data_IF_371963537820
#
_entry.id   IF_371963537820
#
_cell.length_a   1.000
_cell.length_b   1.000
_cell.length_c   1.000
_cell.angle_alpha   90.00
_cell.angle_beta   90.00
_cell.angle_gamma   90.00
#
_symmetry.space_group_name_H-M   'P 1'
#
loop_
_entity.id
_entity.type
_entity.pdbx_description
1 polymer ?
#
# COMPACT_ATOMS: atom_id res chain seq x y z
N UNK A 1 6.82 4.95 11.25
CA UNK A 1 7.31 5.35 9.92
C UNK A 1 7.28 7.12 9.80
N UNK A 2 8.37 7.40 9.59
CA UNK A 2 8.19 8.99 9.32
C UNK A 2 7.85 9.44 7.85
N UNK A 3 7.14 10.45 7.94
CA UNK A 3 6.69 11.05 6.68
C UNK A 3 7.54 11.27 5.19
N UNK A 4 8.95 11.55 5.30
CA UNK A 4 9.93 10.84 4.65
C UNK A 4 10.20 9.27 3.85
N UNK A 5 10.39 8.55 5.53
CA UNK A 5 10.17 7.27 5.35
C UNK A 5 9.08 6.45 4.64
N UNK A 6 8.36 7.11 4.28
CA UNK A 6 6.67 6.89 3.74
C UNK A 6 7.06 6.91 2.14
N UNK A 7 7.28 8.08 1.76
CA UNK A 7 7.44 8.93 0.59
C UNK A 7 8.87 7.66 -0.26
N UNK A 8 9.85 7.75 0.26
CA UNK A 8 10.91 6.85 -0.08
C UNK A 8 10.35 5.57 -0.37
N UNK A 9 9.78 4.99 0.40
CA UNK A 9 9.14 2.97 0.25
C UNK A 9 8.33 3.23 -0.73
N UNK A 10 7.42 4.36 -1.07
CA UNK A 10 6.34 4.11 -2.39
C UNK A 10 6.91 4.69 -3.40
N UNK A 11 8.38 5.63 -3.46
CA UNK A 11 8.49 5.89 -4.79
C UNK A 11 9.89 4.41 -5.02
N UNK A 12 9.72 4.06 -4.13
CA UNK A 12 10.44 2.46 -4.41
C UNK A 12 9.44 1.55 -5.11
N UNK A 13 8.19 1.38 -4.58
CA UNK A 13 7.55 0.16 -5.08
C UNK A 13 7.06 0.71 -6.49
N UNK A 14 6.69 1.97 -6.50
CA UNK A 14 6.53 2.48 -7.99
C UNK A 14 7.35 1.85 -9.00
N UNK A 15 8.20 2.53 -8.68
CA UNK A 15 9.16 2.07 -9.66
C UNK A 15 9.61 0.65 -10.03
N UNK A 16 9.21 -0.42 -8.78
CA UNK A 16 9.29 -1.87 -9.05
C UNK A 16 7.91 -2.43 -9.40
N UNK A 17 7.26 -2.42 -9.46
CA UNK A 17 5.85 -2.58 -9.85
C UNK A 17 5.12 -1.92 -10.48
N UNK A 18 5.42 -0.47 -10.68
CA UNK A 18 4.68 0.41 -11.21
C UNK A 18 3.09 1.33 -10.41
N UNK A 19 2.74 2.28 -11.49
CA UNK A 19 1.62 2.94 -10.60
C UNK A 19 0.52 2.44 -11.17
N UNK A 20 -0.12 0.97 -9.83
CA UNK A 20 -1.19 0.54 -10.17
C UNK A 20 -1.15 0.00 -8.87
N UNK A 21 -2.94 -0.14 -8.01
CA UNK A 21 -3.41 -0.73 -7.24
C UNK A 21 -2.96 -2.11 -7.17
N UNK A 22 -2.67 -2.77 -6.16
CA UNK A 22 -2.36 -4.09 -5.64
C UNK A 22 -3.52 -5.17 -5.82
N UNK A 23 -4.63 -4.53 -5.44
CA UNK A 23 -5.77 -5.09 -4.97
C UNK A 23 -6.53 -5.30 -6.37
N UNK A 24 -7.42 -3.99 -6.68
CA UNK A 24 -8.07 -3.53 -8.01
C UNK A 24 -7.44 -3.86 -9.20
N UNK A 25 -5.78 -3.68 -9.55
CA UNK A 25 -5.28 -3.65 -10.37
C UNK A 25 -4.99 -2.42 -11.21
N UNK A 26 -6.05 -1.28 -11.30
CA UNK A 26 -6.36 -0.05 -11.78
C UNK A 26 -5.11 0.31 -11.68
N UNK A 27 -4.46 0.89 -12.76
CA UNK A 27 -3.86 2.28 -12.92
C UNK A 27 -3.85 3.54 -12.71
N UNK A 28 -3.31 4.00 -11.87
CA UNK A 28 -3.49 5.34 -11.48
C UNK A 28 -2.27 6.16 -11.39
N UNK A 29 -2.38 7.57 -10.79
CA UNK A 29 -1.27 8.54 -11.30
C UNK A 29 -0.48 8.19 -9.53
N UNK A 30 0.81 8.62 -9.66
CA UNK A 30 1.35 7.81 -8.24
C UNK A 30 0.76 8.70 -7.13
N UNK A 31 0.28 10.05 -6.88
CA UNK A 31 -0.37 10.37 -5.97
C UNK A 31 -1.84 10.20 -5.10
N UNK A 32 -2.58 9.55 -6.07
CA UNK A 32 -3.70 9.01 -5.44
C UNK A 32 -3.04 7.21 -5.12
N UNK A 33 -2.38 6.77 -5.10
CA UNK A 33 -1.65 5.42 -3.87
C UNK A 33 -1.17 5.70 -3.13
N UNK A 34 -1.58 4.65 -2.20
CA UNK A 34 -1.44 5.03 -0.91
C UNK A 34 -0.51 3.79 -0.74
N UNK A 35 0.38 3.37 0.82
CA UNK A 35 0.86 2.65 1.07
C UNK A 35 -0.33 1.76 2.30
N UNK A 36 -0.72 0.48 1.74
CA UNK A 36 -0.81 -0.62 2.16
C UNK A 36 -0.26 -1.43 2.70
N UNK A 37 -0.18 -2.28 4.11
CA UNK A 37 -0.11 -3.04 4.97
C UNK A 37 -0.03 -4.74 5.12
N UNK A 38 0.42 -5.54 4.11
CA UNK A 38 -0.29 -7.09 3.47
C UNK A 38 -0.37 -7.28 4.91
N UNK A 39 0.12 -7.36 6.00
CA UNK A 39 -0.06 -7.97 7.54
C UNK A 39 -0.39 -6.12 7.89
N UNK A 40 -1.63 -6.31 8.08
CA UNK A 40 -1.96 -4.96 8.91
C UNK A 40 -1.29 -4.31 10.55
N UNK A 41 -1.24 -3.12 11.13
CA UNK A 41 -0.35 -3.20 11.82
C UNK A 41 -0.55 -3.35 13.07
N UNK A 42 -2.09 -3.35 13.55
CA UNK A 42 -2.67 -3.77 14.66
C UNK A 42 -2.56 -5.35 14.75
N UNK A 43 -1.97 -6.25 13.74
CA UNK A 43 -2.20 -7.62 13.80
C UNK A 43 -0.49 -7.90 13.60
N UNK A 44 0.29 -7.28 14.34
CA UNK A 44 1.57 -7.36 14.14
C UNK A 44 2.52 -7.15 13.02
N UNK A 45 1.48 -6.83 11.57
CA UNK A 45 2.52 -5.85 10.24
C UNK A 45 3.64 -5.19 10.41
N UNK A 46 5.14 -5.70 9.84
CA UNK A 46 6.11 -4.68 9.91
C UNK A 46 5.81 -3.69 9.06
N UNK A 47 7.03 -2.51 9.08
CA UNK A 47 6.66 -1.42 8.21
C UNK A 47 8.17 -2.21 6.72
N UNK A 48 8.49 -3.45 6.67
CA UNK A 48 9.23 -3.71 5.37
C UNK A 48 8.21 -3.33 3.98
N UNK A 49 9.54 -3.21 2.80
CA UNK A 49 9.20 -3.29 1.71
C UNK A 49 8.47 -4.34 1.26
N UNK A 50 8.56 -6.05 1.84
CA UNK A 50 8.03 -7.36 1.22
C UNK A 50 6.13 -6.87 2.29
N UNK A 51 6.26 -6.15 3.52
CA UNK A 51 4.87 -6.52 3.93
C UNK A 51 4.14 -4.86 3.35
N UNK A 52 4.82 -3.90 2.67
CA UNK A 52 3.78 -2.82 1.65
C UNK A 52 3.67 -3.37 0.00
N UNK A 53 2.33 -2.65 -0.44
CA UNK A 53 1.80 -2.64 -1.52
C UNK A 53 1.13 -1.52 -1.92
N UNK A 54 1.03 -0.93 -2.79
CA UNK A 54 0.42 0.47 -3.03
C UNK A 54 -0.81 0.21 -3.47
N UNK A 55 -2.11 0.74 -3.18
CA UNK A 55 -2.91 0.29 -2.94
C UNK A 55 -4.05 2.05 -2.73
N UNK A 56 -4.76 2.26 -3.67
CA UNK A 56 -5.63 3.01 -4.53
C UNK A 56 -6.57 3.40 -2.72
N UNK A 57 -6.70 4.62 -2.98
CA UNK A 57 -7.66 5.27 -1.27
C UNK A 57 -9.13 4.34 -1.13
N UNK A 58 -9.69 3.89 -2.17
CA UNK A 58 -11.20 3.22 -1.93
C UNK A 58 -10.92 1.80 -1.72
N UNK A 59 -9.83 0.72 -2.03
CA UNK A 59 -9.44 -0.26 -1.75
C UNK A 59 -8.35 -0.25 -0.25
N UNK A 60 -7.39 0.54 -0.09
CA UNK A 60 -7.05 0.35 1.33
C UNK A 60 -8.34 0.95 2.47
N UNK A 61 -8.77 1.67 2.18
CA UNK A 61 -10.01 2.30 3.18
C UNK A 61 -11.21 0.93 3.55
N UNK A 62 -11.11 0.06 2.24
CA UNK A 62 -12.21 -0.97 2.64
C UNK A 62 -11.75 -1.98 3.18
N UNK A 63 -10.17 -2.16 2.92
CA UNK A 63 -9.59 -3.19 3.78
C UNK A 63 -9.21 -3.12 5.03
N UNK A 64 -9.45 -1.40 4.97
CA UNK A 64 -9.05 -1.57 6.98
C UNK A 64 -7.77 -2.12 7.61
N UNK A 65 -8.27 -2.85 8.61
CA UNK A 65 -7.44 -4.18 9.29
C UNK A 65 -7.77 -5.63 9.04
N UNK A 66 -7.87 -5.48 8.15
CA UNK A 66 -8.48 -7.20 7.72
C UNK A 66 -7.74 -7.31 7.50
N UNK A 67 -7.10 -8.58 7.50
CA UNK A 67 -5.71 -9.76 6.44
C UNK A 67 -6.32 -10.29 4.94
N UNK A 68 -7.80 -9.94 5.14
CA UNK A 68 -8.01 -10.46 3.48
C UNK A 68 -8.15 -8.87 2.64
N UNK A 69 -8.34 -9.43 1.12
CA UNK A 69 -8.49 -8.77 -0.03
C UNK A 69 -9.78 -7.54 0.31
N UNK A 70 -9.87 -6.31 0.03
CA UNK A 70 -11.11 -5.56 -0.21
C UNK A 70 -11.87 -6.04 -1.20
N UNK A 71 -13.38 -6.11 -0.86
CA UNK A 71 -14.36 -6.47 -1.69
C UNK A 71 -14.74 -5.47 -2.12
#
# INVERSE_FOLDING_TARGET
MTSKQKKRKKDQLIREYGSQCWWCRHQLPAKSLTLDHIKPKSKGGSNSLENLRLACLPCNKTRGNSLYPPE
#
